data_IF_095704146403
#
_entry.id   IF_095704146403
#
_cell.length_a   1.000
_cell.length_b   1.000
_cell.length_c   1.000
_cell.angle_alpha   90.00
_cell.angle_beta   90.00
_cell.angle_gamma   90.00
#
_symmetry.space_group_name_H-M   'P 1'
#
loop_
_entity.id
_entity.type
_entity.pdbx_description
1 polymer ?
#
# COMPACT_ATOMS: atom_id res chain seq x y z
N UNK A 1 25.71 18.14 15.77
CA UNK A 1 25.63 17.69 14.80
C UNK A 1 25.78 15.99 14.06
N UNK A 2 24.90 15.28 14.16
CA UNK A 2 25.04 13.78 13.99
C UNK A 2 24.18 13.83 12.74
N UNK A 3 25.30 13.10 11.90
CA UNK A 3 23.88 12.72 10.42
C UNK A 3 23.14 11.68 11.24
N UNK A 4 22.06 11.90 11.23
CA UNK A 4 20.79 10.43 10.62
C UNK A 4 20.98 10.20 9.29
N UNK A 5 22.34 9.35 9.07
CA UNK A 5 21.77 8.92 8.02
C UNK A 5 20.61 8.11 7.61
N UNK A 6 19.41 9.06 7.12
CA UNK A 6 18.04 8.55 6.85
C UNK A 6 17.94 6.94 6.32
N UNK A 7 17.85 5.95 7.05
CA UNK A 7 17.40 4.23 6.91
C UNK A 7 16.40 4.70 5.88
N UNK A 8 16.53 5.24 4.53
CA UNK A 8 15.36 5.31 3.40
C UNK A 8 15.51 3.58 3.35
N UNK A 9 14.28 3.53 3.14
CA UNK A 9 13.59 2.42 3.24
C UNK A 9 13.91 2.12 1.44
N UNK A 10 14.15 1.34 0.51
CA UNK A 10 14.34 1.15 -0.75
C UNK A 10 12.94 0.57 -1.01
N UNK A 11 12.18 1.02 -1.53
CA UNK A 11 10.59 0.15 -2.06
C UNK A 11 11.17 -0.40 -3.43
N UNK A 12 10.62 -0.89 -3.76
CA UNK A 12 10.60 -1.18 -5.29
C UNK A 12 8.56 -0.75 -5.55
N UNK A 13 8.44 0.07 -6.94
CA UNK A 13 7.50 0.72 -7.42
C UNK A 13 6.07 -0.72 -7.13
N UNK A 14 4.67 0.05 -7.76
CA UNK A 14 3.54 -1.12 -7.50
C UNK A 14 4.21 -2.24 -8.29
N UNK A 15 4.55 -2.08 -9.38
CA UNK A 15 5.11 -3.25 -10.30
C UNK A 15 6.24 -3.83 -9.67
N UNK A 16 6.88 -3.67 -9.09
CA UNK A 16 8.02 -4.52 -8.17
C UNK A 16 7.07 -5.29 -6.92
N UNK A 17 5.97 -4.53 -6.70
CA UNK A 17 5.29 -5.05 -5.34
C UNK A 17 4.41 -6.14 -5.98
N UNK A 18 3.68 -5.87 -6.91
CA UNK A 18 2.51 -7.35 -7.40
C UNK A 18 4.04 -8.69 -8.17
N UNK A 19 5.20 -8.20 -8.56
CA UNK A 19 5.87 -9.51 -9.12
C UNK A 19 6.74 -9.90 -8.23
N UNK A 20 6.89 -9.17 -7.21
CA UNK A 20 8.11 -9.71 -6.34
C UNK A 20 7.93 -9.87 -4.85
N UNK A 21 7.46 -8.46 -4.41
CA UNK A 21 7.23 -8.35 -3.28
C UNK A 21 5.71 -8.90 -2.64
N UNK A 22 4.83 -9.15 -2.95
CA UNK A 22 3.66 -9.94 -2.76
C UNK A 22 3.66 -11.53 -2.82
N UNK A 23 4.21 -12.02 -3.81
CA UNK A 23 4.23 -13.29 -3.92
C UNK A 23 5.20 -13.94 -2.82
N UNK A 24 6.20 -13.43 -2.87
CA UNK A 24 7.12 -13.85 -1.78
C UNK A 24 6.91 -13.60 -0.28
N UNK A 25 5.90 -12.84 -0.08
CA UNK A 25 5.25 -12.17 1.56
C UNK A 25 4.11 -13.44 1.39
N UNK A 26 2.88 -13.51 0.49
CA UNK A 26 2.02 -14.49 0.34
C UNK A 26 2.53 -16.19 0.17
N UNK A 27 3.63 -15.90 -0.02
CA UNK A 27 4.73 -17.80 0.10
C UNK A 27 4.86 -17.71 1.56
N UNK A 28 5.36 -17.01 2.62
CA UNK A 28 5.98 -16.80 3.39
C UNK A 28 5.32 -16.86 4.52
N UNK A 29 4.35 -16.07 4.18
CA UNK A 29 3.31 -15.61 5.33
C UNK A 29 2.00 -15.58 5.61
N UNK A 30 1.63 -16.31 4.16
CA UNK A 30 0.42 -17.09 3.93
C UNK A 30 -0.45 -15.88 3.00
N UNK A 31 -1.02 -16.60 2.29
CA UNK A 31 -2.18 -16.02 1.63
C UNK A 31 -3.61 -16.05 1.86
N UNK A 32 -3.60 -16.41 2.65
CA UNK A 32 -4.92 -16.59 3.71
C UNK A 32 -5.14 -15.67 5.16
N UNK A 33 -6.19 -15.36 5.25
CA UNK A 33 -6.12 -14.71 6.99
C UNK A 33 -5.67 -15.74 7.89
N UNK A 34 -4.92 -15.79 8.86
CA UNK A 34 -5.18 -16.85 10.03
C UNK A 34 -6.71 -16.76 10.80
N UNK A 35 -7.21 -16.34 10.56
CA UNK A 35 -8.49 -16.30 11.00
C UNK A 35 -9.83 -17.54 9.85
N UNK A 36 -9.95 -17.43 8.66
CA UNK A 36 -9.81 -18.29 8.07
C UNK A 36 -9.10 -19.42 7.25
N UNK A 37 -8.53 -19.86 7.23
CA UNK A 37 -7.11 -21.27 7.03
C UNK A 37 -6.51 -21.47 8.31
N UNK A 38 -6.49 -22.74 8.30
CA UNK A 38 -5.39 -23.39 9.33
C UNK A 38 -3.52 -23.12 8.69
N UNK A 39 -2.76 -22.18 9.14
CA UNK A 39 -1.90 -21.61 8.86
C UNK A 39 -1.00 -22.18 9.92
N UNK A 40 0.05 -21.90 9.50
CA UNK A 40 1.77 -22.00 10.27
C UNK A 40 1.69 -21.91 11.85
N UNK A 41 1.97 -21.61 12.50
CA UNK A 41 2.10 -20.84 13.93
C UNK A 41 3.25 -19.86 13.94
N UNK A 42 4.00 -20.20 12.91
CA UNK A 42 4.74 -18.92 12.53
C UNK A 42 4.34 -17.47 11.91
N UNK A 43 3.84 -18.47 10.76
CA UNK A 43 2.76 -17.21 9.62
C UNK A 43 1.19 -16.63 10.54
N UNK A 44 0.94 -17.49 11.17
CA UNK A 44 -0.27 -16.79 12.30
C UNK A 44 0.61 -15.57 12.99
N UNK A 45 1.79 -16.07 13.55
CA UNK A 45 2.41 -14.67 14.76
C UNK A 45 2.71 -13.55 13.81
N UNK A 46 3.02 -13.63 12.37
CA UNK A 46 3.34 -12.62 11.68
C UNK A 46 2.35 -12.19 11.34
N UNK A 47 1.43 -12.70 10.64
CA UNK A 47 0.07 -11.88 10.72
C UNK A 47 -0.50 -10.28 11.60
N UNK A 48 -0.71 -11.79 12.93
CA UNK A 48 -0.66 -10.61 14.53
C UNK A 48 -0.05 -9.73 14.51
N UNK A 49 1.54 -10.20 14.28
CA UNK A 49 2.47 -8.56 14.58
C UNK A 49 1.94 -7.76 12.80
N UNK A 50 1.83 -8.03 12.08
CA UNK A 50 1.30 -6.98 11.11
C UNK A 50 -0.16 -6.13 11.24
N UNK A 51 -0.89 -7.23 11.95
CA UNK A 51 -2.22 -6.79 12.28
C UNK A 51 -2.06 -5.92 14.09
N UNK A 52 -0.91 -6.01 15.00
CA UNK A 52 -0.83 -4.58 15.70
C UNK A 52 -0.04 -3.78 15.14
N UNK A 53 0.81 -3.41 14.18
CA UNK A 53 0.82 -2.46 13.06
C UNK A 53 0.36 -1.93 13.07
N UNK A 54 -0.97 -2.71 11.98
CA UNK A 54 -1.64 -1.84 11.40
C UNK A 54 -2.50 -0.77 12.11
N UNK A 55 -2.84 -1.31 13.20
CA UNK A 55 -3.53 -0.57 14.33
C UNK A 55 -3.00 0.42 15.09
N UNK A 56 -2.26 0.68 15.05
CA UNK A 56 -0.95 1.71 15.81
C UNK A 56 -0.17 2.50 15.46
N UNK A 57 0.01 3.67 15.62
CA UNK A 57 1.59 4.42 15.47
C UNK A 57 2.81 3.36 15.94
N UNK A 58 3.62 4.41 15.23
CA UNK A 58 5.04 3.38 15.32
C UNK A 58 5.41 3.18 16.54
N UNK A 59 5.59 1.29 16.85
CA UNK A 59 5.75 0.85 18.02
C UNK A 59 7.11 0.35 18.16
N UNK A 60 7.69 0.06 19.26
CA UNK A 60 8.78 -0.74 19.55
C UNK A 60 8.79 -1.83 19.70
N UNK A 61 9.51 -3.01 19.60
CA UNK A 61 9.17 -4.62 19.50
C UNK A 61 8.89 -4.69 21.16
N UNK A 62 9.21 -3.84 22.33
CA UNK A 62 8.16 -3.98 23.47
C UNK A 62 7.13 -3.61 23.85
N UNK A 63 6.80 -2.71 22.55
CA UNK A 63 5.29 -1.62 23.49
C UNK A 63 4.56 -2.66 22.31
N UNK A 64 4.94 -3.61 21.17
CA UNK A 64 4.10 -4.52 20.10
C UNK A 64 3.71 -5.92 21.19
N UNK A 65 4.67 -6.02 22.34
CA UNK A 65 4.61 -7.74 23.01
C UNK A 65 3.40 -7.34 24.45
N UNK A 66 3.80 -5.74 24.66
CA UNK A 66 3.24 -5.57 25.95
C UNK A 66 1.12 -5.28 25.68
N UNK A 67 0.72 -4.93 24.45
CA UNK A 67 -0.38 -4.97 23.71
C UNK A 67 -1.07 -6.22 23.83
N UNK A 68 -0.55 -7.52 23.95
CA UNK A 68 -1.01 -8.53 24.13
C UNK A 68 -0.92 -9.01 25.96
N UNK A 69 -0.01 -8.88 26.52
CA UNK A 69 0.58 -9.07 27.26
C UNK A 69 1.09 -8.37 28.75
N UNK A 70 0.14 -7.00 28.30
CA UNK A 70 0.39 -6.38 29.58
C UNK A 70 0.96 -6.11 31.23
N UNK A 71 0.31 -7.25 31.43
CA UNK A 71 0.67 -7.73 32.96
C UNK A 71 1.54 -8.73 33.01
N UNK A 72 1.76 -9.16 32.25
CA UNK A 72 3.60 -10.80 32.53
C UNK A 72 4.23 -10.17 31.92
N UNK A 73 5.51 -9.46 32.67
CA UNK A 73 6.82 -8.98 32.18
C UNK A 73 7.69 -9.90 31.60
N UNK A 74 7.55 -11.82 31.92
CA UNK A 74 8.36 -12.30 31.41
C UNK A 74 7.65 -12.93 30.43
N UNK A 75 6.40 -13.11 30.17
CA UNK A 75 6.00 -12.86 28.81
C UNK A 75 6.48 -11.98 27.73
N UNK A 76 5.87 -10.98 28.00
CA UNK A 76 6.49 -10.08 27.37
C UNK A 76 7.91 -10.27 26.92
N UNK A 77 8.87 -10.14 27.82
CA UNK A 77 10.39 -10.18 27.15
C UNK A 77 10.52 -11.81 25.99
N UNK A 78 9.43 -12.81 26.55
CA UNK A 78 9.60 -13.77 25.74
C UNK A 78 9.06 -13.32 24.09
N UNK A 79 8.02 -12.75 23.61
CA UNK A 79 7.21 -11.96 22.71
C UNK A 79 7.95 -11.14 22.05
N UNK A 80 8.77 -10.13 23.03
CA UNK A 80 8.97 -9.23 22.27
C UNK A 80 10.73 -9.76 21.33
N UNK A 81 11.62 -10.77 21.70
CA UNK A 81 12.36 -11.47 21.19
C UNK A 81 12.13 -12.31 19.96
N UNK A 82 10.37 -12.52 20.39
CA UNK A 82 9.99 -13.74 18.86
C UNK A 82 10.03 -12.60 17.64
N UNK A 83 9.07 -11.11 18.14
CA UNK A 83 9.13 -9.69 16.88
C UNK A 83 10.29 -9.76 16.52
N UNK A 84 11.21 -9.71 17.60
CA UNK A 84 12.75 -8.98 17.03
C UNK A 84 12.82 -9.55 15.82
N UNK A 85 13.08 -11.34 16.07
CA UNK A 85 13.21 -12.38 15.03
C UNK A 85 12.53 -12.08 13.80
N UNK A 86 11.22 -11.89 13.84
CA UNK A 86 10.46 -11.87 12.70
C UNK A 86 10.16 -10.65 11.39
N UNK A 87 10.95 -9.58 12.56
CA UNK A 87 11.55 -7.94 11.94
C UNK A 87 12.33 -8.32 11.39
N UNK A 88 13.89 -8.37 12.05
CA UNK A 88 14.63 -8.61 11.20
C UNK A 88 15.55 -9.61 10.75
N UNK A 89 14.84 -11.08 10.94
CA UNK A 89 14.83 -12.66 10.18
C UNK A 89 15.72 -13.25 11.57
N UNK A 90 16.41 -14.22 11.10
CA UNK A 90 17.49 -15.14 11.49
C UNK A 90 18.27 -15.91 10.69
N UNK A 91 19.61 -15.98 11.03
CA UNK A 91 20.73 -17.15 10.39
C UNK A 91 20.60 -18.43 11.41
N UNK A 92 20.30 -19.37 10.96
CA UNK A 92 20.36 -20.51 11.28
C UNK A 92 21.33 -21.52 10.26
N UNK A 93 22.54 -21.98 11.06
CA UNK A 93 22.97 -23.32 10.49
C UNK A 93 23.62 -22.48 8.89
N UNK A 94 24.67 -21.02 9.05
CA UNK A 94 24.64 -20.76 7.44
C UNK A 94 23.40 -19.81 6.68
N UNK A 95 22.19 -20.44 6.65
CA UNK A 95 20.86 -20.01 5.83
C UNK A 95 20.69 -18.82 6.64
N UNK A 96 20.25 -17.62 5.61
CA UNK A 96 19.67 -16.07 6.35
C UNK A 96 17.97 -16.52 5.50
N UNK A 97 17.28 -16.56 7.18
CA UNK A 97 15.79 -16.44 6.58
C UNK A 97 15.40 -15.07 6.35
N UNK A 98 14.93 -14.08 5.56
CA UNK A 98 14.73 -12.96 5.60
C UNK A 98 13.37 -12.94 7.02
N UNK A 99 13.62 -11.46 7.29
CA UNK A 99 12.34 -11.14 8.05
C UNK A 99 11.56 -10.03 7.61
N UNK A 100 10.55 -9.61 7.99
CA UNK A 100 9.56 -8.34 7.59
C UNK A 100 10.13 -7.12 6.59
N UNK A 101 11.30 -6.75 7.79
CA UNK A 101 12.30 -5.68 7.26
C UNK A 101 13.07 -5.76 5.58
N UNK A 102 13.48 -7.05 5.58
CA UNK A 102 14.19 -7.82 4.13
C UNK A 102 13.02 -7.64 3.23
N UNK A 103 11.83 -8.21 3.79
CA UNK A 103 10.94 -8.26 2.10
C UNK A 103 10.19 -7.23 2.17
N UNK A 104 10.69 -6.19 3.03
CA UNK A 104 10.02 -4.47 2.75
C UNK A 104 8.45 -4.77 3.25
N UNK A 105 7.32 -5.15 4.03
CA UNK A 105 6.35 -4.63 4.49
C UNK A 105 6.14 -4.18 5.90
N UNK A 106 7.59 -3.82 6.69
CA UNK A 106 7.44 -2.77 7.67
C UNK A 106 8.96 -2.23 7.36
N UNK A 107 8.84 -0.79 8.19
CA UNK A 107 9.85 -0.44 7.70
C UNK A 107 10.83 0.33 9.70
N UNK A 108 11.93 0.75 9.32
CA UNK A 108 12.36 1.28 10.66
C UNK A 108 12.04 2.61 10.86
N UNK A 109 11.23 3.17 11.57
CA UNK A 109 10.27 4.58 11.66
C UNK A 109 11.29 5.60 12.57
N UNK A 110 12.71 5.15 12.83
CA UNK A 110 13.29 5.99 13.92
C UNK A 110 13.76 5.15 15.36
N UNK A 111 14.32 6.05 15.69
CA UNK A 111 14.76 5.39 17.45
C UNK A 111 13.69 6.14 18.03
N UNK A 112 13.21 5.38 19.75
CA UNK A 112 13.06 6.13 20.66
C UNK A 112 13.61 5.96 21.97
N UNK A 113 13.55 6.85 22.91
CA UNK A 113 14.93 7.59 23.57
C UNK A 113 14.46 7.22 24.77
N UNK A 114 13.27 6.55 25.50
CA UNK A 114 12.59 6.56 26.54
C UNK A 114 13.36 5.38 27.83
N UNK A 115 13.67 5.38 27.53
CA UNK A 115 14.79 4.26 28.54
C UNK A 115 15.65 3.70 27.91
N UNK A 116 16.68 4.00 26.80
CA UNK A 116 17.62 3.33 25.86
C UNK A 116 16.88 3.06 24.57
N UNK A 117 18.21 3.39 23.23
CA UNK A 117 17.83 3.61 22.67
C UNK A 117 16.80 2.14 21.75
N UNK A 118 15.93 2.38 21.05
CA UNK A 118 15.09 1.34 20.58
C UNK A 118 14.46 1.71 19.05
N UNK A 119 14.50 1.02 18.23
CA UNK A 119 13.64 0.97 17.06
C UNK A 119 12.35 1.38 17.04
N UNK A 120 12.21 2.21 16.52
CA UNK A 120 10.52 2.30 16.23
C UNK A 120 9.89 1.76 14.76
N UNK A 121 9.25 0.65 14.80
CA UNK A 121 8.68 0.15 13.26
C UNK A 121 6.98 0.39 13.00
N UNK A 122 7.02 0.65 12.09
CA UNK A 122 5.82 0.36 11.40
C UNK A 122 5.38 -0.03 9.88
N UNK A 123 4.29 -0.59 9.43
CA UNK A 123 4.04 -0.88 8.37
C UNK A 123 4.56 -0.50 7.05
N UNK A 124 5.28 -0.72 6.42
CA UNK A 124 5.46 0.20 4.83
C UNK A 124 4.41 0.21 3.94
N UNK A 125 4.53 0.57 2.85
CA UNK A 125 2.93 0.59 1.83
C UNK A 125 2.70 -0.64 1.59
N UNK A 126 3.63 -1.18 1.41
CA UNK A 126 3.89 -2.52 0.51
C UNK A 126 2.97 -3.66 1.81
N UNK A 127 3.42 -3.40 3.12
CA UNK A 127 3.07 -3.82 4.06
C UNK A 127 1.38 -3.49 4.48
N UNK A 128 1.42 -2.56 4.34
CA UNK A 128 -0.63 -1.61 4.44
C UNK A 128 -1.16 -2.62 3.53
N UNK A 129 -0.59 -2.97 1.58
CA UNK A 129 -1.24 -3.23 0.99
C UNK A 129 -1.50 -4.99 1.19
N UNK A 130 -0.41 -5.38 1.84
CA UNK A 130 -0.46 -7.03 1.87
C UNK A 130 -1.28 -7.20 3.04
N UNK A 131 -1.61 -6.25 4.27
CA UNK A 131 -2.69 -6.08 5.06
C UNK A 131 -4.17 -5.87 4.72
N UNK A 132 -4.36 -5.57 3.37
CA UNK A 132 -5.62 -5.31 3.06
C UNK A 132 -5.96 -6.28 2.30
N UNK A 133 -5.03 -7.27 1.57
CA UNK A 133 -5.36 -8.12 1.13
C UNK A 133 -5.46 -9.56 1.51
N UNK A 134 -4.74 -9.97 3.03
CA UNK A 134 -4.14 -11.08 2.98
C UNK A 134 -5.22 -11.17 4.84
N UNK A 135 -5.17 -10.15 4.88
CA UNK A 135 -5.92 -10.31 6.85
C UNK A 135 -6.95 -10.08 7.02
N UNK A 136 -7.81 -10.38 6.54
CA UNK A 136 -9.13 -10.10 6.74
C UNK A 136 -9.99 -8.85 7.17
N UNK A 137 -9.31 -7.78 7.25
CA UNK A 137 -9.77 -6.58 8.08
C UNK A 137 -11.07 -5.93 7.63
N UNK A 138 -11.60 -5.79 8.81
CA UNK A 138 -13.25 -5.51 9.21
C UNK A 138 -13.07 -3.64 8.21
N UNK A 139 -13.87 -2.87 8.25
CA UNK A 139 -14.11 -1.71 7.86
C UNK A 139 -13.30 -1.04 8.76
N UNK A 140 -13.99 -1.18 10.18
CA UNK A 140 -13.48 -0.33 11.07
C UNK A 140 -11.62 -0.66 11.43
N UNK A 141 -11.53 -1.33 11.60
CA UNK A 141 -9.99 -1.72 11.67
C UNK A 141 -9.07 -1.17 10.34
N UNK A 142 -9.60 -1.09 8.71
CA UNK A 142 -9.11 -0.03 8.34
C UNK A 142 -9.56 1.49 8.30
N UNK A 143 -10.79 1.84 8.92
CA UNK A 143 -10.60 2.82 9.51
C UNK A 143 -9.89 3.64 10.61
N UNK A 144 -8.95 2.73 10.96
CA UNK A 144 -8.25 2.94 12.25
C UNK A 144 -7.01 3.13 11.29
N UNK A 145 -6.89 1.87 10.48
CA UNK A 145 -5.46 1.89 10.09
C UNK A 145 -5.46 3.41 8.71
N UNK A 146 -6.09 3.31 8.25
CA UNK A 146 -6.10 4.93 7.53
C UNK A 146 -6.26 6.35 8.41
N UNK A 147 -6.39 6.14 9.80
CA UNK A 147 -6.20 7.48 10.71
C UNK A 147 -4.33 7.33 11.07
N UNK A 148 -4.03 5.83 11.30
CA UNK A 148 -2.67 5.43 12.00
C UNK A 148 -1.69 6.12 10.76
N UNK A 149 -1.96 5.66 9.30
CA UNK A 149 -0.68 5.89 8.47
C UNK A 149 -1.42 7.06 7.21
N UNK A 150 -2.64 8.03 8.18
CA UNK A 150 -2.62 9.73 7.35
C UNK A 150 -1.50 10.06 6.73
N UNK A 151 -0.36 10.46 7.50
CA UNK A 151 0.83 10.55 6.75
C UNK A 151 1.38 9.94 5.72
N UNK A 152 1.49 8.22 5.67
CA UNK A 152 2.45 7.91 4.79
C UNK A 152 1.71 7.85 3.69
N UNK A 153 0.17 7.76 3.47
CA UNK A 153 -0.44 7.97 2.58
C UNK A 153 -1.33 9.14 2.34
N UNK A 154 -0.91 10.41 1.91
CA UNK A 154 -1.32 11.41 2.67
C UNK A 154 -3.23 11.61 1.44
N UNK A 155 -2.61 11.50 0.12
CA UNK A 155 -3.67 11.58 -0.47
C UNK A 155 -5.17 10.51 -0.54
N UNK A 156 -5.06 9.41 0.05
CA UNK A 156 -5.80 8.45 0.25
C UNK A 156 -6.44 8.38 2.01
N UNK A 157 -5.29 8.25 3.04
CA UNK A 157 -5.58 8.26 3.98
C UNK A 157 -5.74 9.14 4.94
N UNK A 158 -4.93 10.14 4.54
CA UNK A 158 -5.13 11.88 4.70
C UNK A 158 -6.35 12.50 4.85
N UNK A 159 -6.94 12.05 3.42
CA UNK A 159 -8.55 12.65 3.50
C UNK A 159 -9.46 11.44 3.24
N UNK A 160 -9.25 10.45 3.66
CA UNK A 160 -10.01 8.88 4.46
C UNK A 160 -11.45 9.64 4.71
N UNK A 161 -11.85 10.43 5.87
CA UNK A 161 -12.57 10.79 6.47
C UNK A 161 -13.50 11.48 5.19
N UNK A 162 -13.26 12.65 4.86
CA UNK A 162 -14.12 12.88 3.37
C UNK A 162 -14.27 12.15 2.69
N UNK A 163 -13.39 11.01 1.69
CA UNK A 163 -13.42 10.12 1.00
C UNK A 163 -15.05 9.36 1.63
N UNK A 164 -14.83 8.84 2.68
CA UNK A 164 -15.74 7.93 2.68
C UNK A 164 -16.86 8.73 3.18
N UNK A 165 -17.13 10.13 3.50
CA UNK A 165 -18.80 10.90 3.65
C UNK A 165 -19.13 10.84 2.29
N UNK A 166 -18.15 11.27 1.12
CA UNK A 166 -18.65 11.25 -0.24
C UNK A 166 -18.91 9.88 -1.00
N UNK A 167 -18.30 8.79 -0.74
CA UNK A 167 -17.78 7.45 -1.49
C UNK A 167 -18.77 6.48 -0.72
N UNK A 168 -19.15 6.33 0.40
CA UNK A 168 -19.46 5.42 1.48
C UNK A 168 -18.34 4.30 1.63
N UNK A 169 -19.28 3.42 1.52
CA UNK A 169 -18.18 1.49 1.53
C UNK A 169 -17.47 1.23 0.37
N UNK A 170 -17.59 2.28 -0.97
CA UNK A 170 -16.79 2.15 -1.76
C UNK A 170 -14.88 2.96 -1.48
N UNK A 171 -15.09 3.63 -0.76
CA UNK A 171 -13.88 3.40 0.00
C UNK A 171 -13.23 2.96 0.17
N UNK A 172 -13.20 1.86 0.30
CA UNK A 172 -12.84 0.34 0.92
C UNK A 172 -12.08 -0.68 -0.66
N UNK A 173 -12.38 0.24 -1.99
CA UNK A 173 -11.68 -0.05 -3.25
C UNK A 173 -10.31 0.02 -3.03
N UNK A 174 -9.84 0.58 -2.03
CA UNK A 174 -8.19 0.61 -1.96
C UNK A 174 -7.81 -1.57 -1.69
N UNK A 175 -8.94 -1.80 -1.61
CA UNK A 175 -8.28 -3.79 -1.21
C UNK A 175 -8.13 -4.47 -2.55
N UNK A 176 -8.63 -3.92 -3.46
CA UNK A 176 -8.81 -4.21 -4.86
C UNK A 176 -7.22 -3.71 -5.58
N UNK A 177 -6.34 -2.42 -4.98
CA UNK A 177 -5.33 -2.18 -5.37
C UNK A 177 -4.37 -3.20 -4.78
N UNK A 178 -4.77 -3.69 -3.21
CA UNK A 178 -3.99 -4.62 -2.68
C UNK A 178 -3.90 -6.24 -2.75
N UNK A 179 -5.20 -6.70 -3.81
CA UNK A 179 -4.86 -8.12 -4.27
C UNK A 179 -4.10 -7.81 -6.02
N UNK A 180 -3.79 -6.66 -6.32
CA UNK A 180 -2.94 -6.59 -7.88
C UNK A 180 -3.43 -6.87 -8.80
N UNK A 181 -4.84 -6.92 -9.06
CA UNK A 181 -5.77 -7.31 -9.63
C UNK A 181 -6.33 -5.80 -11.05
N UNK A 182 -5.20 -4.92 -11.23
CA UNK A 182 -5.47 -3.56 -12.43
C UNK A 182 -4.50 -3.52 -12.77
N UNK A 183 -3.27 -3.78 -12.34
CA UNK A 183 -1.73 -2.72 -12.53
C UNK A 183 -1.45 -3.26 -14.46
N UNK A 184 -2.06 -4.30 -15.20
CA UNK A 184 -1.90 -4.70 -16.02
C UNK A 184 -2.98 -5.16 -16.95
N UNK A 185 -4.68 -5.11 -16.74
CA UNK A 185 -5.42 -5.93 -17.05
C UNK A 185 -6.03 -4.91 -18.50
N UNK A 186 -5.78 -5.50 -19.59
CA UNK A 186 -6.27 -4.77 -21.04
C UNK A 186 -7.64 -5.27 -21.01
N UNK A 187 -8.49 -6.31 -20.26
CA UNK A 187 -9.48 -5.81 -20.44
C UNK A 187 -10.53 -4.89 -19.27
N UNK A 188 -10.14 -3.91 -19.17
CA UNK A 188 -10.16 -2.87 -18.31
C UNK A 188 -10.14 -1.50 -19.71
N UNK A 189 -9.37 -1.42 -21.15
CA UNK A 189 -9.93 -0.78 -21.89
C UNK A 189 -11.61 -1.15 -22.54
N UNK A 190 -12.31 -2.53 -21.97
CA UNK A 190 -13.36 -3.02 -22.57
C UNK A 190 -14.47 -2.36 -21.39
N UNK A 191 -14.03 -2.35 -20.40
CA UNK A 191 -15.45 -1.57 -19.47
C UNK A 191 -15.65 -0.43 -19.36
N UNK A 192 -14.70 0.50 -19.64
CA UNK A 192 -14.79 2.15 -19.72
C UNK A 192 -14.87 2.77 -20.73
N UNK A 193 -15.67 3.49 -21.03
CA UNK A 193 -15.53 4.34 -22.22
C UNK A 193 -14.49 5.78 -21.77
N UNK A 194 -14.00 5.54 -20.59
CA UNK A 194 -13.15 6.74 -19.98
C UNK A 194 -11.46 6.25 -19.98
N UNK A 195 -10.70 6.63 -20.40
CA UNK A 195 -9.08 6.26 -20.77
C UNK A 195 -8.49 6.14 -19.98
N UNK A 196 -8.89 4.65 -18.55
CA UNK A 196 -8.62 4.36 -17.28
C UNK A 196 -7.28 3.61 -18.00
N UNK A 197 -7.11 2.56 -19.05
CA UNK A 197 -6.30 1.64 -19.47
C UNK A 197 -4.87 2.76 -19.68
N UNK A 198 -5.09 3.82 -20.31
CA UNK A 198 -3.81 4.82 -20.90
C UNK A 198 -3.47 5.23 -19.48
N UNK A 199 -4.45 5.69 -18.56
CA UNK A 199 -3.60 6.64 -17.65
C UNK A 199 -3.34 5.48 -16.52
N UNK A 200 -3.75 4.35 -16.67
CA UNK A 200 -3.07 3.35 -15.85
C UNK A 200 -1.89 2.74 -16.24
N UNK A 201 -1.77 2.76 -17.78
CA UNK A 201 -0.35 2.29 -18.68
C UNK A 201 0.32 3.75 -18.31
N UNK A 202 -0.02 5.11 -18.31
CA UNK A 202 0.61 5.92 -18.06
C UNK A 202 1.59 6.03 -16.55
N UNK A 203 0.53 5.73 -15.93
CA UNK A 203 1.54 5.53 -14.07
C UNK A 203 2.26 4.67 -14.16
N UNK A 204 2.20 3.23 -14.91
CA UNK A 204 3.42 2.27 -15.06
C UNK A 204 4.84 3.10 -15.74
N UNK A 205 4.43 3.68 -17.08
CA UNK A 205 5.43 4.20 -17.26
C UNK A 205 6.35 5.55 -16.91
N UNK A 206 5.60 6.43 -15.95
CA UNK A 206 6.09 7.36 -15.27
C UNK A 206 6.76 7.18 -14.35
N UNK A 207 6.51 5.68 -13.28
CA UNK A 207 7.62 5.52 -12.26
C UNK A 207 8.41 4.20 -13.37
N UNK A 208 8.90 3.51 -14.11
CA UNK A 208 9.11 2.97 -14.35
C UNK A 208 10.82 2.67 -14.15
N UNK A 209 11.24 4.00 -14.04
CA UNK A 209 12.97 3.60 -13.75
C UNK A 209 12.70 3.65 -12.08
N UNK A 210 11.70 3.53 -11.21
CA UNK A 210 11.76 3.56 -10.12
C UNK A 210 11.54 2.44 -9.98
N UNK A 211 11.71 1.24 -10.50
CA UNK A 211 11.35 -0.11 -10.27
C UNK A 211 12.06 -0.98 -9.09
N UNK A 212 12.85 -0.96 -8.98
CA UNK A 212 14.17 -1.13 -7.80
C UNK A 212 13.81 -0.75 -6.40
N UNK A 213 13.83 0.95 -6.82
CA UNK A 213 14.42 2.06 -6.24
C UNK A 213 13.27 2.94 -6.41
N UNK A 214 12.00 3.18 -5.14
CA UNK A 214 11.36 4.43 -5.28
C UNK A 214 11.17 4.90 -3.79
N UNK A 215 11.20 6.24 -3.65
CA UNK A 215 10.55 6.89 -2.08
C UNK A 215 9.29 6.68 -1.85
N UNK A 216 9.19 6.69 -0.15
CA UNK A 216 7.97 6.26 -0.19
C UNK A 216 6.84 7.45 -0.11
N UNK A 217 7.01 9.26 -0.55
CA UNK A 217 6.46 9.43 -1.03
C UNK A 217 5.89 9.24 -2.68
N UNK A 218 6.91 8.59 -3.59
CA UNK A 218 6.44 8.21 -4.67
C UNK A 218 5.48 7.33 -4.92
N UNK A 219 6.03 6.11 -4.03
CA UNK A 219 5.05 5.32 -3.96
C UNK A 219 3.73 5.81 -3.23
N UNK A 220 3.50 6.84 -2.39
CA UNK A 220 2.14 6.58 -2.25
C UNK A 220 1.62 7.33 -3.03
N UNK A 221 2.10 8.52 -4.21
CA UNK A 221 1.25 9.41 -4.92
C UNK A 221 0.74 8.16 -6.40
N UNK A 222 1.84 6.84 -6.54
CA UNK A 222 1.58 6.16 -7.33
C UNK A 222 0.19 5.40 -6.82
N UNK A 223 0.29 4.82 -5.65
CA UNK A 223 -0.94 4.06 -4.62
C UNK A 223 -2.07 4.67 -4.94
N UNK A 224 -2.20 6.67 -4.62
CA UNK A 224 -2.96 7.41 -5.10
C UNK A 224 -3.55 7.36 -6.34
N UNK A 225 -2.62 7.61 -7.61
CA UNK A 225 -3.05 7.56 -8.35
C UNK A 225 -3.80 6.87 -8.86
N UNK A 226 -3.28 5.22 -8.81
CA UNK A 226 -3.83 4.23 -9.09
C UNK A 226 -5.64 4.53 -8.12
N UNK A 227 -5.67 4.75 -6.89
CA UNK A 227 -7.16 4.55 -6.15
C UNK A 227 -7.64 5.47 -6.37
N UNK A 228 -7.77 6.80 -7.04
CA UNK A 228 -8.78 7.23 -7.71
C UNK A 228 -9.24 7.02 -9.39
N UNK A 229 -7.94 6.49 -9.94
CA UNK A 229 -8.11 6.11 -11.86
C UNK A 229 -9.36 5.05 -11.49
N UNK A 230 -8.85 3.87 -10.38
CA UNK A 230 -10.23 2.80 -10.04
C UNK A 230 -11.49 3.37 -10.16
N UNK A 231 -12.14 4.80 -9.22
CA UNK A 231 -13.10 4.98 -9.29
C UNK A 231 -13.90 5.48 -10.62
N UNK A 232 -12.86 5.53 -12.07
CA UNK A 232 -13.69 5.91 -13.60
C UNK A 232 -14.04 4.39 -14.02
N UNK A 233 -13.95 3.56 -12.62
CA UNK A 233 -14.21 1.61 -13.02
C UNK A 233 -15.89 1.42 -12.26
N UNK A 234 -16.34 0.67 -13.24
CA UNK A 234 -17.66 0.51 -12.62
C UNK A 234 -17.42 -0.49 -11.43
N UNK A 235 -18.08 -0.17 -9.94
CA UNK A 235 -17.95 -1.31 -9.08
C UNK A 235 -18.27 -2.69 -9.28
N UNK A 236 -18.57 -3.22 -10.18
CA UNK A 236 -18.88 -4.63 -10.73
C UNK A 236 -18.16 -4.36 -12.51
N UNK A 237 -16.76 -4.78 -12.51
CA UNK A 237 -16.44 -5.07 -13.99
C UNK A 237 -17.35 -6.04 -14.68
N UNK A 238 -18.68 -6.61 -14.69
CA UNK A 238 -18.90 -7.59 -15.35
C UNK A 238 -20.32 -6.22 -15.58
N UNK A 239 -20.76 -5.45 -14.83
CA UNK A 239 -21.60 -4.44 -15.70
C UNK A 239 -20.98 -3.09 -16.75
N UNK A 240 -21.28 -3.19 -18.12
CA UNK A 240 -21.22 -2.33 -19.41
C UNK A 240 -21.68 -1.23 -19.13
N UNK A 241 -22.43 -0.47 -17.89
CA UNK A 241 -22.77 0.66 -17.52
C UNK A 241 -21.87 0.90 -16.74
N UNK A 242 -21.09 2.16 -16.52
CA UNK A 242 -20.98 2.68 -15.41
C UNK A 242 -22.31 3.45 -14.87
N UNK A 243 -23.04 3.67 -13.74
CA UNK A 243 -24.00 4.30 -13.40
C UNK A 243 -23.75 5.64 -13.88
N UNK A 244 -24.77 7.00 -14.05
CA UNK A 244 -24.41 8.01 -13.77
C UNK A 244 -23.72 8.51 -12.36
N UNK A 245 -24.26 7.94 -11.42
CA UNK A 245 -24.11 8.02 -9.86
C UNK A 245 -22.41 7.58 -9.49
N UNK A 246 -21.58 6.66 -10.39
CA UNK A 246 -19.99 6.73 -10.30
C UNK A 246 -19.63 8.04 -10.60
N UNK A 247 -19.85 8.54 -11.64
CA UNK A 247 -19.07 9.75 -12.66
C UNK A 247 -19.64 10.66 -11.28
N UNK A 248 -20.91 11.01 -10.88
CA UNK A 248 -21.02 11.89 -9.34
C UNK A 248 -20.59 11.96 -8.63
N UNK A 249 -20.34 10.33 -8.39
CA UNK A 249 -19.50 10.16 -6.73
C UNK A 249 -17.92 10.96 -7.09
N UNK A 250 -17.70 10.55 -8.17
CA UNK A 250 -16.25 10.95 -8.66
C UNK A 250 -16.00 12.70 -8.70
N UNK A 251 -16.79 13.08 -8.93
CA UNK A 251 -16.87 15.00 -9.48
C UNK A 251 -17.01 15.27 -8.10
N UNK A 252 -18.09 15.14 -6.96
CA UNK A 252 -17.69 15.58 -5.67
C UNK A 252 -16.52 15.09 -4.88
N UNK A 253 -15.95 14.25 -4.69
CA UNK A 253 -14.31 13.96 -4.71
C UNK A 253 -13.65 15.51 -4.66
N UNK A 254 -13.68 16.02 -6.09
CA UNK A 254 -12.49 17.27 -6.97
C UNK A 254 -12.85 18.43 -6.59
N UNK A 255 -14.42 18.23 -6.14
CA UNK A 255 -15.39 19.84 -6.08
C UNK A 255 -14.84 21.11 -4.19
N UNK A 256 -14.49 19.71 -3.63
CA UNK A 256 -13.99 20.76 -2.20
C UNK A 256 -12.31 20.87 -1.76
N UNK A 257 -11.98 19.68 -2.82
CA UNK A 257 -10.70 19.47 -2.52
C UNK A 257 -10.06 20.25 -3.35
N UNK A 258 -9.42 21.31 -3.75
CA UNK A 258 -8.57 21.80 -4.60
C UNK A 258 -7.37 21.61 -4.55
N UNK A 259 -6.54 20.99 -3.86
CA UNK A 259 -4.92 20.80 -3.71
C UNK A 259 -5.33 19.18 -4.34
N UNK A 260 -6.23 18.17 -4.06
CA UNK A 260 -6.42 16.84 -4.63
C UNK A 260 -6.60 16.84 -6.07
N UNK A 261 -7.48 17.90 -6.00
CA UNK A 261 -7.77 18.44 -8.17
C UNK A 261 -6.47 18.47 -8.60
N UNK A 262 -6.29 19.52 -7.93
CA UNK A 262 -4.66 20.16 -9.25
C UNK A 262 -4.09 18.92 -9.19
N UNK A 263 -3.81 18.40 -8.11
CA UNK A 263 -2.50 16.70 -7.63
C UNK A 263 -2.63 16.06 -8.37
N UNK A 264 -4.74 15.35 -8.89
CA UNK A 264 -4.62 14.82 -9.72
C UNK A 264 -4.66 14.84 -11.00
N UNK A 265 -5.17 16.32 -11.63
CA UNK A 265 -5.59 16.77 -12.73
C UNK A 265 -4.33 17.15 -13.45
N UNK A 266 -3.59 17.35 -12.74
CA UNK A 266 -1.59 17.67 -12.74
C UNK A 266 -1.10 15.98 -13.38
N UNK A 267 -1.40 14.99 -13.20
CA UNK A 267 -1.07 13.92 -13.93
C UNK A 267 -1.96 13.40 -14.83
N UNK A 268 -3.02 13.62 -14.72
CA UNK A 268 -3.98 13.40 -16.35
C UNK A 268 -3.37 14.49 -17.20
N UNK A 269 -2.72 15.73 -16.76
CA UNK A 269 -2.27 16.40 -18.15
C UNK A 269 -0.98 16.01 -18.15
N UNK A 270 -0.25 15.19 -17.47
CA UNK A 270 1.03 14.75 -18.13
C UNK A 270 0.55 13.39 -19.29
N UNK A 271 -0.39 12.73 -18.73
CA UNK A 271 -0.91 11.57 -19.30
C UNK A 271 -0.76 11.98 -20.80
N UNK A 272 -1.81 13.05 -20.87
CA UNK A 272 -2.33 13.89 -22.33
C UNK A 272 -1.04 14.04 -22.69
N UNK A 273 -0.45 14.98 -22.05
CA UNK A 273 0.84 15.06 -23.18
C UNK A 273 1.74 14.09 -23.51
N UNK A 274 1.78 13.29 -22.42
CA UNK A 274 2.69 11.92 -23.08
C UNK A 274 2.73 11.33 -24.22
N UNK A 275 0.68 10.72 -24.11
CA UNK A 275 0.16 10.62 -25.41
C UNK A 275 0.16 11.38 -26.87
N UNK A 276 0.22 12.14 -26.29
CA UNK A 276 0.19 13.43 -27.56
C UNK A 276 1.36 13.32 -28.28
N UNK A 277 2.74 13.43 -27.77
CA UNK A 277 3.82 13.33 -27.98
C UNK A 277 3.69 12.05 -28.58
N UNK A 278 4.01 10.93 -28.56
CA UNK A 278 3.57 9.76 -28.88
C UNK A 278 2.73 9.28 -30.29
N UNK A 279 1.86 9.90 -30.71
CA UNK A 279 0.32 10.17 -31.11
C UNK A 279 1.41 10.62 -32.67
N UNK A 280 1.68 11.69 -32.07
CA UNK A 280 2.53 12.57 -33.13
C UNK A 280 3.84 11.54 -33.60
N UNK A 281 4.93 10.93 -33.05
CA UNK A 281 5.66 10.37 -33.81
C UNK A 281 4.94 9.00 -34.93
N UNK A 282 4.16 8.35 -34.08
CA UNK A 282 3.35 7.32 -34.82
C UNK A 282 2.83 7.79 -36.42
N UNK A 283 2.30 9.45 -36.15
CA UNK A 283 1.69 9.94 -37.12
C UNK A 283 3.11 10.65 -38.58
N UNK A 284 4.35 10.51 -37.58
CA UNK A 284 5.23 10.68 -38.77
C UNK A 284 5.83 8.94 -39.17
N UNK A 285 5.43 8.44 -38.49
CA UNK A 285 6.30 6.47 -39.31
C UNK A 285 4.85 6.55 -40.52
N UNK A 286 4.07 6.73 -40.60
CA UNK A 286 3.47 6.72 -41.72
C UNK A 286 3.31 7.71 -43.26
N UNK A 287 4.75 8.37 -43.10
CA UNK A 287 5.29 9.26 -44.23
C UNK A 287 6.29 8.72 -44.26
N UNK A 288 7.16 7.46 -44.26
CA UNK A 288 8.32 6.83 -44.16
C UNK A 288 7.61 5.70 -45.12
#
# INVERSE_FOLDING_TARGET
>A
MSNNSENVAFYGNLYSYKLYTRPTALRMFGSKSYKKSKSSKHQENIQKMLKILALNDPLTTWSMAKIQLFEDTEAVRVKEKEYRRMLVGRRDRGKKTPGLLDIGLVVNDGIRYTKGASNLYRLSLHGVLYCLDVLDMTEKEIDIMAQKYAKVLPFVFGRWNSLKSHLGSDVHRLKVLASGTFLDNIQISKASNFPVYEILTYLNVKYQDDFETISESDLADQISCWYYTTFLLPSQLRSKKMSSVNTAKWKKIFERDLELKDWYFGFVDEAEKFYKARFTTIRKLKKI
#
